data_IF_913104295376
#
_entry.id   IF_913104295376
#
_cell.length_a   1.000
_cell.length_b   1.000
_cell.length_c   1.000
_cell.angle_alpha   90.00
_cell.angle_beta   90.00
_cell.angle_gamma   90.00
#
_symmetry.space_group_name_H-M   'P 1'
#
loop_
_entity.id
_entity.type
_entity.pdbx_description
1 polymer ?
#
# COMPACT_ATOMS: atom_id res chain seq x y z
N UNK A 1 -2.69 19.47 -9.22
CA UNK A 1 -1.99 18.64 -8.55
C UNK A 1 -2.05 17.34 -8.76
N UNK A 2 -0.97 16.73 -10.38
CA UNK A 2 -1.67 15.18 -10.56
C UNK A 2 -2.09 14.51 -9.74
N UNK A 3 -3.27 13.71 -10.10
CA UNK A 3 -3.17 11.90 -9.28
C UNK A 3 -3.02 10.96 -10.06
N UNK A 4 -2.86 9.75 -10.07
CA UNK A 4 -2.72 8.55 -10.50
C UNK A 4 -3.87 8.30 -10.63
N UNK A 5 -4.46 7.92 -11.61
CA UNK A 5 -5.75 6.76 -11.99
C UNK A 5 -6.70 7.03 -10.64
N UNK A 6 -6.77 8.35 -10.05
CA UNK A 6 -8.03 8.87 -8.82
C UNK A 6 -7.10 8.55 -7.85
N UNK A 7 -5.65 8.06 -7.26
CA UNK A 7 -4.88 7.90 -6.19
C UNK A 7 -3.91 9.36 -6.26
N UNK A 8 -3.60 9.57 -5.20
CA UNK A 8 -2.75 10.20 -4.49
C UNK A 8 -1.66 10.26 -5.74
N UNK A 9 -0.85 9.83 -5.66
CA UNK A 9 0.31 9.36 -7.00
C UNK A 9 0.39 8.21 -7.19
N UNK A 10 1.81 8.03 -7.87
CA UNK A 10 1.47 6.25 -8.67
C UNK A 10 2.32 5.65 -7.62
N UNK A 11 2.55 6.19 -6.50
CA UNK A 11 3.22 4.99 -5.49
C UNK A 11 1.88 4.15 -4.94
N UNK A 12 1.13 4.91 -4.20
CA UNK A 12 -0.08 4.44 -4.05
C UNK A 12 -0.49 3.94 -4.56
N UNK A 13 -1.07 3.79 -6.14
CA UNK A 13 -1.26 3.68 -6.97
C UNK A 13 -1.07 1.63 -7.14
N UNK A 14 0.28 2.09 -7.59
CA UNK A 14 0.83 0.54 -7.65
C UNK A 14 0.84 -0.48 -6.55
N UNK A 15 1.06 0.38 -5.14
CA UNK A 15 1.10 -0.70 -4.32
C UNK A 15 -0.65 -0.94 -3.94
N UNK A 16 -1.62 -0.53 -4.16
CA UNK A 16 -3.13 -0.99 -3.98
C UNK A 16 -2.42 -2.26 -5.00
N UNK A 17 -2.23 -1.86 -6.34
CA UNK A 17 -2.30 -2.81 -7.90
C UNK A 17 -1.89 -4.12 -7.02
N UNK A 18 -0.75 -3.84 -6.57
CA UNK A 18 0.40 -5.34 -6.43
C UNK A 18 0.17 -5.96 -4.94
N UNK A 19 -0.50 -5.39 -4.04
CA UNK A 19 -0.27 -5.76 -2.97
C UNK A 19 -1.51 -5.85 -2.34
N UNK A 20 -2.43 -5.21 -2.44
CA UNK A 20 -3.93 -4.93 -1.66
C UNK A 20 -4.85 -5.38 -3.08
N UNK A 21 -5.07 -5.44 -4.18
CA UNK A 21 -5.57 -5.93 -4.68
C UNK A 21 -6.76 -7.19 -4.74
N UNK A 22 -7.53 -7.38 -4.56
CA UNK A 22 -8.05 -8.75 -4.39
C UNK A 22 -7.82 -9.08 -2.41
N UNK A 23 -7.24 -8.00 -1.85
CA UNK A 23 -7.51 -8.54 -0.39
C UNK A 23 -8.69 -8.10 0.43
N UNK A 24 -8.86 -8.67 1.74
CA UNK A 24 -10.52 -8.87 1.53
C UNK A 24 -10.00 -7.73 3.21
N UNK A 25 -9.33 -7.03 3.48
CA UNK A 25 -9.14 -6.09 4.52
C UNK A 25 -10.45 -6.51 6.06
N UNK A 26 -10.86 -5.66 6.43
CA UNK A 26 -10.37 -4.19 6.32
C UNK A 26 -9.20 -3.42 6.75
N UNK A 27 -8.58 -2.89 6.31
CA UNK A 27 -7.37 -2.00 6.89
C UNK A 27 -7.24 -0.96 7.58
N UNK A 28 -6.50 -0.76 8.84
CA UNK A 28 -5.86 0.63 8.76
C UNK A 28 -5.14 0.96 7.93
N UNK A 29 -4.30 2.34 8.16
CA UNK A 29 -3.30 2.91 7.85
C UNK A 29 -1.92 2.43 8.18
N UNK A 30 -1.90 2.28 9.73
CA UNK A 30 -0.76 1.16 10.45
C UNK A 30 -0.59 0.07 9.84
N UNK A 31 -2.23 -0.60 9.45
CA UNK A 31 -1.87 -2.59 9.75
C UNK A 31 -1.79 -2.29 8.30
N UNK A 32 -2.14 -1.34 7.25
CA UNK A 32 -1.74 -1.88 5.52
C UNK A 32 -0.19 -1.54 5.45
N UNK A 33 0.07 -0.47 6.27
CA UNK A 33 1.89 -0.33 6.01
C UNK A 33 3.00 -1.24 6.52
N UNK A 34 2.23 -2.07 7.31
CA UNK A 34 2.95 -3.51 8.24
C UNK A 34 3.16 -4.12 6.81
N UNK A 35 1.24 -4.23 7.11
CA UNK A 35 1.38 -5.62 5.69
C UNK A 35 2.43 -5.70 4.50
N UNK A 36 2.65 -4.58 4.10
CA UNK A 36 3.69 -4.21 2.62
C UNK A 36 4.98 -3.82 3.19
N UNK A 37 5.05 -3.54 4.18
CA UNK A 37 6.52 -3.80 4.78
C UNK A 37 7.00 -5.73 4.92
N UNK A 38 5.98 -6.03 5.21
CA UNK A 38 6.41 -7.56 5.44
C UNK A 38 6.49 -8.39 4.52
N UNK A 39 5.87 -7.74 3.55
CA UNK A 39 5.76 -8.44 1.88
C UNK A 39 7.05 -8.15 1.33
N UNK A 40 7.81 -6.97 1.28
CA UNK A 40 9.28 -7.07 0.77
C UNK A 40 9.92 -7.40 1.89
N UNK A 41 9.75 -7.49 2.94
CA UNK A 41 11.17 -8.47 3.62
C UNK A 41 11.32 -9.63 3.66
N UNK A 42 9.48 -10.13 3.32
CA UNK A 42 9.88 -11.86 3.31
C UNK A 42 9.86 -12.08 1.41
N UNK A 43 9.72 -11.39 0.60
CA UNK A 43 10.22 -11.44 -0.77
C UNK A 43 11.48 -10.77 -1.09
N UNK A 44 12.39 -10.43 -0.40
CA UNK A 44 13.66 -10.06 -0.80
C UNK A 44 14.98 -9.93 0.47
N UNK A 45 16.10 -9.92 -0.04
CA UNK A 45 17.41 -9.98 0.79
C UNK A 45 17.36 -8.81 1.58
N UNK A 46 18.16 -8.52 2.33
CA UNK A 46 18.85 -7.44 2.72
C UNK A 46 19.86 -6.96 2.00
N UNK A 47 19.74 -5.64 1.33
CA UNK A 47 20.76 -4.91 0.27
C UNK A 47 19.56 -3.78 -0.76
N UNK A 48 20.32 -3.46 -1.57
CA UNK A 48 19.75 -2.19 -2.57
C UNK A 48 18.04 -2.74 -2.80
N UNK A 49 17.81 -3.58 -3.07
CA UNK A 49 16.78 -4.42 -3.51
C UNK A 49 15.70 -3.92 -2.58
N UNK A 50 15.72 -4.14 -1.73
CA UNK A 50 15.20 -4.42 -0.23
C UNK A 50 14.68 -2.66 0.08
N UNK A 51 15.81 -1.95 0.10
CA UNK A 51 16.09 -0.38 0.57
C UNK A 51 15.40 0.37 -0.58
N UNK A 52 15.19 0.18 -1.84
CA UNK A 52 14.63 0.71 -2.84
C UNK A 52 13.33 0.54 -2.86
N UNK A 53 13.03 -0.70 -2.57
CA UNK A 53 11.60 -1.28 -2.31
C UNK A 53 11.11 -0.36 -0.77
N UNK A 54 11.73 -0.43 -0.12
CA UNK A 54 11.37 0.05 1.02
C UNK A 54 11.17 2.07 0.92
N UNK A 55 11.96 2.10 0.11
CA UNK A 55 11.88 3.78 -0.16
C UNK A 55 10.59 4.04 -1.15
N UNK A 56 10.57 3.39 -2.06
CA UNK A 56 9.01 3.70 -2.53
C UNK A 56 7.56 3.38 -1.91
N UNK A 57 8.06 2.37 -0.55
CA UNK A 57 6.86 2.32 0.39
C UNK A 57 6.55 3.75 0.80
N UNK A 58 7.73 4.50 1.25
CA UNK A 58 7.08 5.72 1.70
C UNK A 58 6.86 7.19 1.04
N UNK A 59 6.47 6.44 -0.28
CA UNK A 59 5.48 7.60 -0.85
C UNK A 59 4.13 7.59 -0.59
N UNK A 60 3.67 5.97 -0.24
CA UNK A 60 2.28 5.62 -0.36
C UNK A 60 1.75 6.56 0.75
N UNK A 61 0.12 6.49 0.38
CA UNK A 61 -0.95 7.24 1.25
C UNK A 61 -1.40 6.15 1.86
N UNK A 62 -1.07 5.65 2.94
CA UNK A 62 -1.56 4.55 3.64
C UNK A 62 -3.03 5.34 3.91
N UNK A 63 -3.25 6.46 4.58
CA UNK A 63 -4.86 6.30 4.64
C UNK A 63 -5.52 6.70 3.88
N UNK A 64 -4.80 6.71 2.20
CA UNK A 64 -5.74 6.23 0.95
C UNK A 64 -6.34 5.52 0.78
N UNK A 65 -4.89 4.18 0.93
CA UNK A 65 -5.28 2.97 1.05
C UNK A 65 -6.63 2.39 1.76
N UNK A 66 -5.96 2.67 3.03
CA UNK A 66 -7.10 1.65 4.07
C UNK A 66 -8.43 2.45 4.08
N UNK A 67 -8.52 4.28 3.82
CA UNK A 67 -9.99 4.09 3.40
C UNK A 67 -10.52 3.80 2.36
N UNK A 68 -10.12 3.37 1.45
CA UNK A 68 -10.55 2.80 -0.10
C UNK A 68 -11.14 1.03 0.60
N UNK A 69 -10.34 1.09 1.77
CA UNK A 69 -11.05 -0.72 1.93
C UNK A 69 -11.86 -0.82 3.24
N UNK A 70 -12.00 0.39 4.21
CA UNK A 70 -12.66 0.31 5.31
C UNK A 70 -13.74 1.55 4.57
N UNK A 71 -14.09 1.90 3.20
CA UNK A 71 -15.43 2.30 2.83
C UNK A 71 -16.29 0.72 2.74
N UNK A 72 -16.01 0.12 2.15
CA UNK A 72 -16.44 -1.11 1.43
C UNK A 72 -16.85 -1.62 2.70
N UNK A 73 -16.39 -1.80 3.87
CA UNK A 73 -16.58 -2.88 5.15
C UNK A 73 -17.64 -2.09 5.93
N UNK A 74 -17.76 -0.87 5.50
CA UNK A 74 -18.62 0.14 6.10
C UNK A 74 -19.85 -0.28 5.62
N UNK A 75 -20.05 -0.42 4.77
CA UNK A 75 -21.66 -0.15 4.05
C UNK A 75 -22.31 -1.73 4.41
N UNK A 76 -21.76 -2.42 5.20
CA UNK A 76 -22.31 -4.21 5.63
C UNK A 76 -23.09 -3.53 6.44
#
# INVERSE_FOLDING_TARGET
>A
MATYNGWTNYATWRVNLEIFDGSEGPWDHHSAKEFAEEIIYSSTSAGIGRDYALAFLSDVNWYEIADHYQDENEEA
#
